data_IF_140535868170
#
_entry.id   IF_140535868170
#
_cell.length_a   1.000
_cell.length_b   1.000
_cell.length_c   1.000
_cell.angle_alpha   90.00
_cell.angle_beta   90.00
_cell.angle_gamma   90.00
#
_symmetry.space_group_name_H-M   'P 1'
#
loop_
_entity.id
_entity.type
_entity.pdbx_description
1 polymer ?
#
# COMPACT_ATOMS: atom_id res chain seq x y z
N UNK A 1 -18.81 16.13 -2.92
CA UNK A 1 -18.19 17.69 -2.65
C UNK A 1 -18.29 17.97 -1.65
N UNK A 2 -17.46 18.55 -0.78
CA UNK A 2 -17.01 18.52 0.73
C UNK A 2 -16.78 20.48 -0.02
N UNK A 3 -17.58 21.27 0.33
CA UNK A 3 -17.73 22.82 0.34
C UNK A 3 -17.19 23.67 1.51
N UNK A 4 -15.59 23.43 1.31
CA UNK A 4 -14.51 24.01 2.20
C UNK A 4 -15.14 25.86 2.21
N UNK A 5 -15.50 26.34 3.03
CA UNK A 5 -15.83 27.85 2.65
C UNK A 5 -14.73 28.85 3.71
N UNK A 6 -13.94 28.08 4.86
CA UNK A 6 -12.69 28.84 5.41
C UNK A 6 -11.39 28.13 4.69
N UNK A 7 -9.94 29.53 4.23
CA UNK A 7 -9.37 29.89 3.45
C UNK A 7 -8.36 28.49 4.26
N UNK A 8 -8.45 28.08 5.46
CA UNK A 8 -7.40 27.29 6.55
C UNK A 8 -8.03 26.03 6.02
N UNK A 9 -9.20 25.34 5.73
CA UNK A 9 -9.58 24.23 5.26
C UNK A 9 -9.49 23.96 3.69
N UNK A 10 -9.77 25.04 2.88
CA UNK A 10 -9.01 24.80 1.52
C UNK A 10 -7.76 24.46 1.66
N UNK A 11 -6.72 24.88 2.09
CA UNK A 11 -5.29 24.68 1.96
C UNK A 11 -5.18 23.46 2.70
N UNK A 12 -5.93 23.08 3.81
CA UNK A 12 -5.30 21.71 4.22
C UNK A 12 -6.19 20.72 3.19
N UNK A 13 -7.22 20.63 2.45
CA UNK A 13 -7.69 20.34 1.39
C UNK A 13 -7.06 19.84 0.63
N UNK A 14 -6.32 21.13 -0.27
CA UNK A 14 -5.48 20.57 -1.02
C UNK A 14 -4.11 19.89 -1.22
N UNK A 15 -3.38 20.14 0.38
CA UNK A 15 -2.39 19.68 0.54
C UNK A 15 -2.35 17.98 0.67
N UNK A 16 -3.76 17.40 1.41
CA UNK A 16 -3.44 15.98 1.15
C UNK A 16 -4.05 15.38 -0.24
N UNK A 17 -4.94 16.22 -0.65
CA UNK A 17 -5.39 15.91 -1.70
C UNK A 17 -4.05 16.00 -2.71
N UNK A 18 -2.81 16.86 -3.40
CA UNK A 18 -1.81 16.67 -3.64
C UNK A 18 -0.64 15.53 -3.26
N UNK A 19 -0.84 15.15 -1.61
CA UNK A 19 0.31 14.42 -1.51
C UNK A 19 -0.29 12.97 -1.79
N UNK A 20 -1.76 13.07 -1.63
CA UNK A 20 -2.20 11.63 -1.54
C UNK A 20 -1.90 11.17 -3.48
N UNK A 21 -2.46 11.77 -4.36
CA UNK A 21 -2.30 11.80 -5.70
C UNK A 21 -0.97 11.45 -5.76
N UNK A 22 0.30 12.39 -5.35
CA UNK A 22 1.74 12.42 -5.59
C UNK A 22 1.88 10.93 -5.21
N UNK A 23 1.63 10.26 -4.26
CA UNK A 23 1.49 9.00 -3.24
C UNK A 23 1.26 7.66 -4.51
N UNK A 24 0.11 7.88 -4.89
CA UNK A 24 -0.63 7.54 -6.08
C UNK A 24 -0.05 7.00 -7.26
N UNK A 25 0.57 8.45 -7.87
CA UNK A 25 1.20 8.56 -9.31
C UNK A 25 2.63 7.87 -9.13
N UNK A 26 3.27 8.12 -7.66
CA UNK A 26 4.78 7.38 -7.93
C UNK A 26 4.33 5.97 -7.60
N UNK A 27 3.35 5.58 -6.87
CA UNK A 27 3.19 3.99 -7.12
C UNK A 27 3.22 3.60 -8.26
N UNK A 28 2.11 3.94 -9.53
CA UNK A 28 1.85 4.12 -11.04
C UNK A 28 3.07 4.26 -11.56
N UNK A 29 4.15 4.91 -11.13
CA UNK A 29 5.51 5.02 -12.00
C UNK A 29 6.18 4.20 -11.73
N UNK A 30 6.41 3.06 -10.36
CA UNK A 30 7.51 2.57 -9.78
C UNK A 30 6.08 0.84 -10.26
N UNK A 31 5.00 0.50 -10.57
CA UNK A 31 4.53 -0.46 -10.97
C UNK A 31 4.88 -0.73 -12.97
N UNK A 32 5.25 0.67 -13.36
CA UNK A 32 5.42 0.99 -14.90
C UNK A 32 6.88 0.61 -14.91
N UNK A 33 7.71 0.85 -14.10
CA UNK A 33 9.40 0.77 -14.20
C UNK A 33 9.54 -0.83 -14.31
N UNK A 34 8.86 -1.68 -12.99
CA UNK A 34 8.88 -3.10 -12.75
C UNK A 34 7.85 -4.00 -13.98
N UNK A 35 7.66 -3.36 -14.56
CA UNK A 35 6.57 -4.31 -16.27
C UNK A 35 5.63 -4.50 -15.60
N UNK A 36 4.96 -4.03 -14.75
CA UNK A 36 4.11 -4.98 -14.45
C UNK A 36 2.50 -4.21 -15.30
N UNK A 37 2.13 -5.35 -15.58
CA UNK A 37 0.66 -4.53 -16.14
C UNK A 37 -0.63 -4.56 -15.65
N UNK A 38 -0.54 -4.22 -14.46
CA UNK A 38 -1.73 -4.20 -13.25
C UNK A 38 -1.72 -2.74 -13.09
N UNK A 39 -3.12 -1.99 -13.11
CA UNK A 39 -3.06 -0.93 -12.24
C UNK A 39 -3.02 -0.77 -11.16
N UNK A 40 -2.91 0.40 -10.81
CA UNK A 40 -2.83 0.82 -9.48
C UNK A 40 -3.86 0.49 -8.06
N UNK A 41 -5.10 0.71 -9.30
CA UNK A 41 -6.33 0.34 -8.29
C UNK A 41 -6.51 -1.39 -8.12
N UNK A 42 -6.04 -1.82 -8.97
CA UNK A 42 -6.18 -3.52 -8.75
C UNK A 42 -4.88 -3.64 -8.05
N UNK A 43 -4.11 -3.56 -7.96
CA UNK A 43 -3.04 -3.74 -6.69
C UNK A 43 -3.76 -3.36 -5.57
N UNK A 44 -4.32 -2.10 -4.95
CA UNK A 44 -4.49 -2.15 -3.93
C UNK A 44 -5.60 -2.82 -3.54
N UNK A 45 -6.75 -3.53 -4.70
CA UNK A 45 -7.59 -4.42 -4.28
C UNK A 45 -7.27 -5.56 -3.90
N UNK A 46 -6.29 -6.12 -4.10
CA UNK A 46 -5.26 -7.52 -4.06
C UNK A 46 -4.58 -6.90 -2.88
N UNK A 47 -4.22 -6.04 -2.39
CA UNK A 47 -3.10 -5.70 -1.33
C UNK A 47 -4.37 -6.15 -0.11
N UNK A 48 -5.25 -4.75 -0.46
CA UNK A 48 -5.99 -5.58 0.71
C UNK A 48 -6.34 -7.14 1.09
N UNK A 49 -6.32 -7.69 0.36
CA UNK A 49 -6.42 -9.35 0.61
C UNK A 49 -5.26 -9.71 1.72
N UNK A 50 -4.22 -9.38 1.78
CA UNK A 50 -2.98 -9.69 2.33
C UNK A 50 -3.11 -9.23 3.63
N UNK A 51 -3.07 -10.54 4.34
CA UNK A 51 -3.07 -10.53 6.04
C UNK A 51 -1.80 -11.02 6.15
N UNK A 52 -1.66 -9.92 7.62
CA UNK A 52 -0.72 -10.15 8.40
C UNK A 52 -1.36 -10.67 9.52
N UNK A 53 -0.32 -12.07 9.80
CA UNK A 53 -0.91 -12.72 11.65
C UNK A 53 0.14 -12.33 12.15
N UNK A 54 -0.05 -11.90 13.38
CA UNK A 54 0.78 -11.89 14.78
C UNK A 54 0.11 -12.50 15.96
N UNK A 55 1.14 -14.07 15.78
CA UNK A 55 0.90 -14.98 16.70
C UNK A 55 1.84 -14.35 17.87
N UNK A 56 1.38 -14.62 19.33
CA UNK A 56 2.35 -14.75 20.36
C UNK A 56 2.07 -16.30 20.43
N UNK A 57 3.49 -16.91 20.67
CA UNK A 57 4.27 -17.88 20.90
C UNK A 57 3.94 -18.38 22.37
N UNK A 58 2.66 -19.78 22.71
CA UNK A 58 2.48 -20.15 24.25
C UNK A 58 3.48 -20.14 25.24
N UNK A 59 4.69 -21.33 24.22
CA UNK A 59 6.05 -21.80 25.12
C UNK A 59 7.21 -20.22 25.24
N UNK A 60 7.72 -19.49 24.31
CA UNK A 60 8.30 -18.93 24.32
C UNK A 60 7.90 -16.98 25.01
N UNK A 61 6.49 -16.74 24.86
CA UNK A 61 6.00 -15.53 25.03
C UNK A 61 6.24 -14.55 23.95
N UNK A 62 6.85 -14.88 22.37
CA UNK A 62 7.47 -14.17 22.00
C UNK A 62 6.41 -13.47 20.87
N UNK A 63 5.99 -12.72 20.32
CA UNK A 63 5.11 -12.69 19.26
C UNK A 63 6.07 -12.64 17.89
N UNK A 64 5.69 -13.43 16.80
CA UNK A 64 5.75 -13.59 16.13
C UNK A 64 4.81 -13.02 14.76
N UNK A 65 5.35 -12.21 13.30
CA UNK A 65 4.38 -11.82 12.72
C UNK A 65 5.16 -12.23 11.38
N UNK A 66 3.64 -12.88 11.02
CA UNK A 66 4.02 -13.27 9.19
C UNK A 66 3.01 -12.92 8.54
N UNK A 67 3.50 -12.51 7.22
CA UNK A 67 2.56 -11.67 6.16
C UNK A 67 2.30 -13.11 4.84
N UNK A 68 0.95 -13.35 4.62
CA UNK A 68 0.28 -14.42 4.50
C UNK A 68 0.05 -13.90 2.91
N UNK A 69 0.68 -14.52 1.77
CA UNK A 69 0.86 -14.46 0.18
C UNK A 69 0.50 -15.74 0.02
N UNK A 70 -0.85 -16.08 0.09
CA UNK A 70 -1.94 -17.17 -0.39
C UNK A 70 -2.01 -17.23 -1.73
N UNK A 71 -2.94 -16.30 -2.12
CA UNK A 71 -3.19 -16.98 -3.27
C UNK A 71 -2.34 -16.31 -4.73
N UNK A 72 -3.24 -16.76 -5.78
CA UNK A 72 -1.96 -16.42 -7.26
C UNK A 72 -2.39 -14.87 -7.03
N UNK A 73 -3.42 -14.38 -6.89
CA UNK A 73 -3.07 -12.80 -7.37
C UNK A 73 -2.25 -12.62 -6.21
N UNK A 74 -2.14 -12.37 -4.77
CA UNK A 74 -1.31 -12.34 -4.18
C UNK A 74 0.26 -12.06 -4.22
N UNK A 75 0.44 -13.17 -5.24
CA UNK A 75 1.82 -13.60 -5.61
C UNK A 75 2.51 -12.59 -6.36
N UNK A 76 1.35 -12.23 -7.53
CA UNK A 76 1.74 -11.30 -8.85
C UNK A 76 2.22 -10.10 -7.74
N UNK A 77 1.82 -9.33 -6.98
CA UNK A 77 2.08 -8.11 -5.88
C UNK A 77 3.38 -8.62 -5.06
N UNK A 78 3.75 -10.11 -4.89
CA UNK A 78 4.54 -10.09 -3.59
C UNK A 78 5.82 -9.46 -3.19
N UNK A 79 6.33 -8.82 -4.72
CA UNK A 79 7.67 -8.28 -4.51
C UNK A 79 7.04 -6.73 -3.99
N UNK A 80 6.40 -6.36 -4.04
CA UNK A 80 5.52 -5.14 -3.45
C UNK A 80 6.40 -5.18 -1.76
N UNK A 81 5.98 -6.04 -1.24
CA UNK A 81 6.28 -6.49 0.09
C UNK A 81 7.53 -6.36 0.67
N UNK A 82 8.88 -6.94 -0.13
CA UNK A 82 9.73 -6.96 -0.14
C UNK A 82 10.45 -5.47 0.39
N UNK A 83 11.04 -5.64 1.04
CA UNK A 83 12.09 -4.22 1.55
C UNK A 83 13.15 -3.74 0.78
N UNK A 84 13.96 -4.37 -0.73
CA UNK A 84 14.35 -4.42 -1.62
C UNK A 84 13.72 -3.72 -2.78
N UNK A 85 12.89 -3.56 -2.97
CA UNK A 85 11.93 -2.65 -3.79
C UNK A 85 11.66 -1.30 -4.01
N UNK A 86 12.00 -1.04 -2.03
CA UNK A 86 11.78 0.44 -2.53
C UNK A 86 13.07 1.25 -1.57
N UNK A 87 14.38 0.16 -1.67
CA UNK A 87 15.60 0.82 -1.78
C UNK A 87 16.36 1.56 -2.95
N UNK A 88 15.67 1.47 -4.08
CA UNK A 88 15.90 1.90 -5.08
C UNK A 88 15.99 3.71 -5.32
#
# INVERSE_FOLDING_TARGET
PMFHFTPKRIEAHVCICFVAYKVYKELERLLKKNQSDLSVDKVLEIAKTVTTLKIKLPKTGQTVSKTMIITQNQKKIAHLFSDEFWKS
#
